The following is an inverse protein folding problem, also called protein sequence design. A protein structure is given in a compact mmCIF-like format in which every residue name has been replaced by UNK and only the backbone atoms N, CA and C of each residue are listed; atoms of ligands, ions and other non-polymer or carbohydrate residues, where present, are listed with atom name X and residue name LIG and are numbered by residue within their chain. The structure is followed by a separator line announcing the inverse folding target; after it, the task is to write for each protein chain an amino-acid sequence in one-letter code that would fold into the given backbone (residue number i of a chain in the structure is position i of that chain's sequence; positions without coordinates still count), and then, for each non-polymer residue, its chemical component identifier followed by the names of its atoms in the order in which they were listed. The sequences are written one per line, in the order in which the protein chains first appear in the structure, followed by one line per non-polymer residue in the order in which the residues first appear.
data_IF_550114047214
#
_entry.id   IF_550114047214
#
_cell.length_a   1.000
_cell.length_b   1.000
_cell.length_c   1.000
_cell.angle_alpha   90.00
_cell.angle_beta   90.00
_cell.angle_gamma   90.00
#
_symmetry.space_group_name_H-M   'P 1'
#
loop_
_entity.id
_entity.type
_entity.pdbx_description
1 polymer ?
#
# COMPACT_ATOMS: atom_id res chain seq x y z
N UNK A 1 -1.10 9.22 -19.30
CA UNK A 1 -0.99 9.27 -18.73
C UNK A 1 -1.37 9.55 -17.93
N UNK A 2 -1.50 9.68 -17.67
CA UNK A 2 -2.09 10.22 -16.86
C UNK A 2 -2.73 10.48 -16.08
N UNK A 3 -3.76 10.62 -16.16
CA UNK A 3 -4.35 10.87 -15.96
C UNK A 3 -5.00 10.22 -15.06
N UNK A 4 -4.88 9.82 -14.60
CA UNK A 4 -5.11 8.74 -14.03
C UNK A 4 -4.94 8.89 -12.63
N UNK A 5 -4.58 9.35 -12.06
CA UNK A 5 -4.64 9.79 -10.81
C UNK A 5 -5.94 10.56 -10.45
N UNK A 6 -6.20 11.11 -10.96
CA UNK A 6 -6.99 11.90 -10.91
C UNK A 6 -8.56 11.27 -11.68
N UNK A 7 -8.20 10.61 -12.49
CA UNK A 7 -9.30 9.51 -12.70
C UNK A 7 -9.48 8.74 -11.66
N UNK A 8 -8.61 8.09 -10.68
CA UNK A 8 -8.90 7.23 -10.13
C UNK A 8 -10.23 8.00 -8.88
N UNK A 9 -11.00 9.52 -9.04
CA UNK A 9 -12.00 10.09 -8.26
C UNK A 9 -11.50 10.20 -7.34
N UNK A 10 -10.67 10.44 -6.25
CA UNK A 10 -10.46 10.37 -5.32
C UNK A 10 -10.06 11.99 -5.11
N UNK A 11 -10.73 12.37 -3.93
CA UNK A 11 -10.73 13.83 -3.41
C UNK A 11 -9.78 13.81 -2.46
N UNK A 12 -10.20 15.37 -1.87
CA UNK A 12 -9.07 15.19 -1.61
C UNK A 12 -8.99 14.92 0.11
N UNK A 13 -10.19 14.89 0.73
CA UNK A 13 -10.10 13.82 2.01
C UNK A 13 -10.23 12.74 1.55
N UNK A 14 -10.36 11.73 1.05
CA UNK A 14 -10.00 10.38 0.32
C UNK A 14 -8.52 10.17 0.44
N UNK A 15 -8.00 11.20 -0.40
CA UNK A 15 -6.47 11.05 -0.51
C UNK A 15 -5.73 11.21 0.69
N UNK A 16 -5.88 12.33 1.52
CA UNK A 16 -5.64 12.50 2.87
C UNK A 16 -5.86 11.25 3.73
N UNK A 17 -7.08 10.28 3.64
CA UNK A 17 -7.38 9.16 3.83
C UNK A 17 -6.65 8.07 3.39
N UNK A 18 -6.20 8.30 2.49
CA UNK A 18 -4.64 7.37 1.97
C UNK A 18 -3.81 7.26 2.89
N UNK A 19 -3.17 8.34 2.21
CA UNK A 19 -1.94 9.11 2.93
C UNK A 19 -1.76 8.82 4.40
N UNK A 20 -2.64 9.02 5.15
CA UNK A 20 -2.59 8.81 6.54
C UNK A 20 -2.89 6.97 6.74
N UNK A 21 -3.32 6.09 5.96
CA UNK A 21 -3.27 4.76 6.08
C UNK A 21 -1.63 4.70 5.90
N UNK A 22 -0.95 4.91 4.45
CA UNK A 22 0.03 4.79 4.17
C UNK A 22 1.03 5.24 5.24
N UNK A 23 0.73 6.10 6.13
CA UNK A 23 1.60 6.45 6.85
C UNK A 23 2.05 5.62 7.95
N UNK A 24 1.06 4.93 8.21
CA UNK A 24 0.92 3.80 9.27
C UNK A 24 2.07 2.61 9.12
N UNK A 25 2.20 2.57 8.07
CA UNK A 25 3.17 1.07 7.33
C UNK A 25 4.93 1.67 7.63
N UNK A 26 5.60 0.30 7.70
CA UNK A 26 6.95 0.76 7.74
C UNK A 26 7.46 0.77 6.13
N UNK A 27 8.47 1.45 6.15
CA UNK A 27 8.90 1.91 4.97
C UNK A 27 8.46 0.72 3.64
N UNK A 28 9.10 -0.59 4.18
CA UNK A 28 8.99 -1.42 3.33
C UNK A 28 7.54 -1.86 3.26
N UNK A 29 6.87 -1.88 3.90
CA UNK A 29 5.21 -2.17 3.80
C UNK A 29 5.04 -1.06 2.96
N UNK A 30 5.34 0.24 3.35
CA UNK A 30 4.50 0.85 2.36
C UNK A 30 5.13 0.61 0.80
N UNK A 31 6.19 0.54 0.84
CA UNK A 31 6.84 0.46 -1.09
C UNK A 31 6.45 -0.34 -1.41
N UNK A 32 6.44 -2.04 -0.66
CA UNK A 32 5.37 -3.10 -1.51
C UNK A 32 3.78 -2.90 -1.79
N UNK A 33 3.08 -1.98 -1.24
CA UNK A 33 1.86 -1.71 -1.09
C UNK A 33 1.68 -1.06 -2.72
N UNK A 34 3.02 -0.03 -2.33
CA UNK A 34 2.92 1.36 -3.99
C UNK A 34 3.34 0.54 -4.99
N UNK A 35 4.04 -0.48 -4.87
CA UNK A 35 4.50 -1.13 -5.97
C UNK A 35 3.49 -2.30 -6.91
N UNK A 36 3.11 -2.60 -6.07
CA UNK A 36 1.92 -3.47 -6.27
C UNK A 36 0.34 -2.53 -6.43
N UNK A 37 0.25 -1.71 -6.30
CA UNK A 37 -0.98 -0.92 -6.41
C UNK A 37 -0.71 0.07 -7.56
N UNK A 38 0.09 0.74 -6.99
CA UNK A 38 0.40 1.80 -8.17
C UNK A 38 1.00 1.59 -9.58
N UNK A 39 1.81 0.70 -9.80
CA UNK A 39 2.51 -0.09 -11.00
C UNK A 39 2.33 -0.74 -11.09
N UNK A 40 1.17 -1.71 -10.88
CA UNK A 40 1.12 -3.12 -10.88
C UNK A 40 2.01 -4.24 -11.00
N UNK A 41 3.08 -4.06 -10.41
CA UNK A 41 4.28 -5.00 -10.26
C UNK A 41 3.55 -6.56 -9.45
N UNK A 42 3.77 -7.07 -10.12
CA UNK A 42 3.66 -8.57 -9.62
C UNK A 42 4.64 -8.85 -7.81
N UNK A 43 3.32 -9.53 -7.28
CA UNK A 43 4.04 -9.52 -5.93
C UNK A 43 5.86 -10.92 -6.14
N UNK A 44 5.95 -10.99 -7.41
CA UNK A 44 7.26 -11.97 -7.51
C UNK A 44 8.33 -11.16 -8.10
N UNK A 45 8.00 -9.92 -8.50
CA UNK A 45 9.13 -9.09 -9.48
C UNK A 45 9.07 -7.96 -8.18
N UNK A 46 8.03 -7.70 -7.48
CA UNK A 46 8.75 -6.42 -6.39
C UNK A 46 9.73 -7.79 -5.28
N UNK A 47 9.37 -8.96 -5.30
CA UNK A 47 10.25 -9.53 -4.19
C UNK A 47 12.27 -9.50 -5.22
N UNK A 48 12.02 -9.57 -6.39
CA UNK A 48 13.06 -9.85 -7.22
C UNK A 48 13.64 -8.28 -7.04
N UNK A 49 12.95 -7.08 -6.98
CA UNK A 49 12.97 -5.91 -6.99
C UNK A 49 13.76 -5.14 -5.48
N UNK A 50 13.31 -6.20 -4.61
CA UNK A 50 13.49 -5.64 -3.22
C UNK A 50 14.24 -6.51 -2.19
N UNK A 51 14.56 -7.40 -3.42
CA UNK A 51 15.73 -8.61 -3.13
C UNK A 51 15.97 -9.48 -1.88
N UNK A 52 13.51 -9.78 -1.73
CA UNK A 52 13.57 -10.26 -0.45
C UNK A 52 12.76 -11.77 -1.26
N UNK A 53 12.52 -12.59 0.11
CA UNK A 53 11.74 -13.91 -0.40
C UNK A 53 10.43 -13.48 -0.72
N UNK A 54 10.11 -14.01 -1.35
CA UNK A 54 8.53 -13.85 -2.01
C UNK A 54 7.69 -14.12 -0.69
N UNK A 55 7.73 -15.63 -0.16
CA UNK A 55 7.18 -15.38 1.27
C UNK A 55 7.31 -14.50 2.12
N UNK A 56 8.05 -13.34 2.26
CA UNK A 56 8.40 -12.37 2.89
C UNK A 56 7.62 -10.91 2.05
N UNK A 57 7.58 -11.10 1.01
CA UNK A 57 6.72 -10.06 0.62
C UNK A 57 5.59 -10.21 0.70
N UNK A 58 4.75 -11.22 0.50
CA UNK A 58 3.27 -11.89 0.77
C UNK A 58 3.06 -11.20 2.10
N UNK A 59 3.73 -11.89 3.02
CA UNK A 59 3.65 -11.36 4.55
C UNK A 59 3.50 -10.26 4.94
N UNK A 60 4.76 -9.18 4.39
CA UNK A 60 4.50 -7.67 4.78
C UNK A 60 3.68 -7.32 3.86
N UNK A 61 3.03 -7.66 2.76
CA UNK A 61 1.84 -6.74 2.04
C UNK A 61 0.35 -7.48 2.70
N UNK A 62 0.49 -8.55 3.22
CA UNK A 62 -1.01 -8.69 4.17
C UNK A 62 -0.97 -7.69 5.28
N UNK A 63 0.00 -7.88 5.84
CA UNK A 63 0.46 -6.94 7.23
C UNK A 63 -0.20 -5.61 6.64
N UNK A 64 0.64 -5.14 5.68
CA UNK A 64 0.23 -3.66 5.65
C UNK A 64 -1.15 -3.46 4.73
N UNK A 65 -1.83 -4.17 4.18
CA UNK A 65 -3.41 -4.07 3.95
C UNK A 65 -3.98 -3.90 5.12
N UNK A 66 -3.61 -4.72 6.56
CA UNK A 66 -4.31 -5.21 7.26
C UNK A 66 -4.64 -4.12 8.15
N UNK A 67 -3.06 -3.05 8.61
CA UNK A 67 -3.13 -1.87 8.97
C UNK A 67 -4.09 -0.76 8.54
N UNK A 68 -3.43 -0.75 6.82
CA UNK A 68 -4.35 -0.05 6.75
C UNK A 68 -6.05 0.01 5.91
N UNK A 69 -6.21 -1.25 6.75
CA UNK A 69 -7.97 -1.11 7.18
C UNK A 69 -8.43 -0.83 8.12
N UNK A 70 -8.09 -1.08 8.93
CA UNK A 70 -8.01 -0.80 11.08
C UNK A 70 -7.94 1.02 10.40
N UNK A 71 -7.42 1.42 9.91
CA UNK A 71 -7.04 2.72 9.72
C UNK A 71 -7.82 3.44 9.46
N UNK A 72 -8.55 2.88 7.96
CA UNK A 72 -9.47 3.37 7.40
C UNK A 72 -11.07 2.90 8.07
N UNK A 73 -10.95 1.95 8.72
CA UNK A 73 -12.48 1.87 9.50
C UNK A 73 -12.05 2.30 10.90
N UNK A 74 -11.52 3.25 11.21
CA UNK A 74 -11.09 3.94 12.86
C UNK A 74 -11.11 3.24 13.67
N UNK A 75 -10.61 1.79 13.69
CA UNK A 75 -10.37 0.86 14.84
C UNK A 75 -9.41 0.67 14.90
N UNK A 76 -8.08 1.83 14.49
CA UNK A 76 -6.65 1.08 15.26
C UNK A 76 -6.78 1.92 16.58
N UNK A 77 -7.66 2.48 17.00
CA UNK A 77 -7.26 2.95 18.13
C UNK A 77 -6.60 1.65 19.45
N UNK A 78 -6.19 1.02 18.68
CA UNK A 78 -5.96 0.36 19.93
C UNK A 78 -4.92 -0.01 19.36
#
# INVERSE_FOLDING_TARGET
DAIPAQECGLDADERALLQGALANLSDEERRIVLLHAVTGMKHREIAALLELPLPTVLSKYHRALKKMRSFLEGDDAR
#
